data_IF_018502531730
#
_entry.id   IF_018502531730
#
_cell.length_a   1.000
_cell.length_b   1.000
_cell.length_c   1.000
_cell.angle_alpha   90.00
_cell.angle_beta   90.00
_cell.angle_gamma   90.00
#
_symmetry.space_group_name_H-M   'P 1'
#
loop_
_entity.id
_entity.type
_entity.pdbx_description
1 polymer ?
#
# COMPACT_ATOMS: atom_id res chain seq x y z
N UNK A 1 -7.24 -2.11 14.58
CA UNK A 1 -6.50 -1.19 13.48
C UNK A 1 -5.58 -0.17 14.47
N UNK A 2 -4.39 -0.62 13.58
CA UNK A 2 -3.06 -0.29 15.10
C UNK A 2 -2.60 -1.18 15.39
N UNK A 3 -1.83 -2.20 15.16
CA UNK A 3 -0.92 -3.19 16.39
C UNK A 3 0.02 -2.55 16.77
N UNK A 4 0.42 -2.36 16.42
CA UNK A 4 1.76 -1.15 17.22
C UNK A 4 1.94 -0.04 16.66
N UNK A 5 3.21 0.53 17.35
CA UNK A 5 3.39 1.88 17.21
C UNK A 5 5.50 1.50 16.83
N UNK A 6 5.90 2.33 16.13
CA UNK A 6 7.59 2.16 15.67
C UNK A 6 8.15 3.63 15.41
N UNK A 7 9.04 3.32 16.25
CA UNK A 7 10.02 4.20 16.26
C UNK A 7 10.86 4.15 14.73
N UNK A 8 10.87 5.70 13.86
CA UNK A 8 12.10 5.92 12.36
C UNK A 8 12.70 7.21 13.13
N UNK A 9 13.93 7.49 12.11
CA UNK A 9 14.34 8.48 12.25
C UNK A 9 13.99 9.58 10.95
N UNK A 10 13.70 10.50 11.31
CA UNK A 10 13.09 11.37 10.64
C UNK A 10 14.19 12.85 11.15
N UNK A 11 14.73 13.40 10.08
CA UNK A 11 15.29 14.72 10.33
C UNK A 11 16.74 14.55 11.58
N UNK A 12 17.43 13.56 11.45
CA UNK A 12 18.21 12.82 12.64
C UNK A 12 17.38 13.15 14.07
N UNK A 13 16.13 12.99 13.96
CA UNK A 13 15.63 12.49 15.41
C UNK A 13 14.86 11.48 15.57
N UNK A 14 14.59 10.39 16.47
CA UNK A 14 14.18 9.12 16.43
C UNK A 14 12.98 9.79 17.05
N UNK A 15 12.02 9.35 16.49
CA UNK A 15 10.48 9.73 16.89
C UNK A 15 9.65 8.54 17.01
N UNK A 16 8.13 8.65 17.45
CA UNK A 16 7.57 7.32 17.63
C UNK A 16 5.89 7.75 15.84
N UNK A 17 6.51 7.44 15.64
CA UNK A 17 5.77 8.36 13.59
C UNK A 17 5.47 6.61 12.96
N UNK A 18 5.69 5.88 13.19
CA UNK A 18 5.58 4.50 12.39
C UNK A 18 4.40 3.70 12.72
N UNK A 19 2.80 3.86 12.23
CA UNK A 19 1.99 3.10 12.78
C UNK A 19 2.29 1.63 11.52
N UNK A 20 2.44 0.51 12.80
CA UNK A 20 2.70 -0.68 12.38
C UNK A 20 1.08 -1.25 12.24
N UNK A 21 0.54 -1.55 10.79
CA UNK A 21 -0.39 -2.72 10.67
C UNK A 21 0.17 -3.79 10.30
N UNK A 22 0.01 -5.42 11.33
CA UNK A 22 0.24 -6.39 11.00
C UNK A 22 -0.47 -7.46 9.87
N UNK A 23 -1.68 -6.94 9.81
CA UNK A 23 -2.61 -7.26 8.86
C UNK A 23 -3.80 -6.19 8.55
N UNK A 24 -3.66 -5.68 7.20
CA UNK A 24 -3.89 -4.88 6.66
C UNK A 24 -5.48 -5.50 6.08
N UNK A 25 -6.69 -4.68 6.46
CA UNK A 25 -7.78 -5.33 5.87
C UNK A 25 -8.09 -5.14 4.80
N UNK A 26 -7.62 -4.00 4.34
CA UNK A 26 -7.62 -3.45 2.88
C UNK A 26 -6.77 -4.67 1.75
N UNK A 27 -5.35 -4.87 2.29
CA UNK A 27 -4.77 -5.87 1.55
C UNK A 27 -5.24 -7.25 1.36
N UNK A 28 -5.69 -7.47 2.97
CA UNK A 28 -6.71 -8.81 3.37
C UNK A 28 -8.07 -9.34 2.47
N UNK A 29 -8.67 -8.11 2.15
CA UNK A 29 -9.78 -7.91 1.13
C UNK A 29 -9.45 -7.83 -0.10
N UNK A 30 -8.71 -6.84 -0.51
CA UNK A 30 -8.80 -6.87 -2.17
C UNK A 30 -7.76 -7.42 -3.06
N UNK A 31 -6.60 -8.50 -2.07
CA UNK A 31 -5.41 -9.18 -2.53
C UNK A 31 -5.65 -8.77 -3.39
N UNK A 32 -5.01 -7.53 -4.19
CA UNK A 32 -4.66 -6.91 -5.40
C UNK A 32 -3.67 -6.06 -5.31
N UNK A 33 -2.75 -5.15 -5.44
CA UNK A 33 -1.34 -4.32 -5.16
C UNK A 33 -2.04 -2.90 -5.88
N UNK A 34 -2.46 -3.29 -7.14
CA UNK A 34 -3.31 -2.05 -8.38
C UNK A 34 -4.89 -1.28 -7.05
N UNK A 35 -5.52 -2.49 -6.31
CA UNK A 35 -6.39 -1.65 -5.35
C UNK A 35 -6.23 -1.26 -4.50
N UNK A 36 -5.11 -2.02 -3.85
CA UNK A 36 -4.73 -1.07 -2.65
C UNK A 36 -4.05 0.25 -2.52
N UNK A 37 -3.12 0.66 -3.55
CA UNK A 37 -2.55 1.46 -4.32
C UNK A 37 -3.60 2.58 -4.47
N UNK A 38 -4.58 2.43 -5.39
CA UNK A 38 -5.85 3.64 -5.71
C UNK A 38 -6.22 3.71 -5.59
N UNK A 39 -6.95 2.73 -4.12
CA UNK A 39 -7.80 3.17 -3.41
C UNK A 39 -7.66 3.19 -2.34
N UNK A 40 -6.81 2.84 -1.70
CA UNK A 40 -5.88 3.17 0.03
C UNK A 40 -5.45 3.90 -0.12
N UNK A 41 -3.92 3.26 -0.46
CA UNK A 41 -2.52 4.56 0.02
C UNK A 41 -2.23 5.51 -1.16
N UNK A 42 -2.62 5.76 -2.46
CA UNK A 42 -2.62 7.38 -2.70
C UNK A 42 -3.99 8.29 -2.27
N UNK A 43 -4.88 7.69 -1.94
CA UNK A 43 -6.41 8.25 -1.47
C UNK A 43 -5.94 9.07 -0.11
N UNK A 44 -5.22 8.12 0.58
CA UNK A 44 -5.04 7.92 2.16
C UNK A 44 -3.78 9.26 2.58
N UNK A 45 -2.72 9.07 1.56
CA UNK A 45 -1.51 9.94 1.55
C UNK A 45 -2.40 11.21 1.07
N UNK A 46 -2.75 11.36 -0.01
CA UNK A 46 -3.37 12.74 -0.68
C UNK A 46 -4.20 13.55 0.82
N UNK A 47 -5.34 12.32 1.39
CA UNK A 47 -6.21 13.10 2.22
C UNK A 47 -5.46 13.71 3.48
N UNK A 48 -4.63 13.05 4.26
CA UNK A 48 -3.72 13.16 5.44
C UNK A 48 -2.80 14.55 4.85
N UNK A 49 -2.55 14.44 3.79
CA UNK A 49 -1.57 15.65 3.59
C UNK A 49 -2.27 17.11 3.59
N UNK A 50 -3.12 16.84 2.60
CA UNK A 50 -3.48 18.18 2.04
C UNK A 50 -4.61 18.57 3.56
N UNK A 51 -5.22 17.66 3.79
CA UNK A 51 -6.66 17.98 4.97
C UNK A 51 -5.72 18.14 6.29
N UNK A 52 -5.11 17.46 6.94
CA UNK A 52 -4.07 17.17 8.11
C UNK A 52 -2.64 18.24 8.06
N UNK A 53 -2.24 18.48 6.87
CA UNK A 53 -1.07 19.22 6.44
C UNK A 53 0.20 18.45 6.85
N UNK A 54 -0.44 17.13 7.22
CA UNK A 54 1.17 16.63 7.54
C UNK A 54 1.53 15.49 6.42
N UNK A 55 3.11 15.02 6.21
CA UNK A 55 3.35 14.03 4.89
C UNK A 55 3.21 12.72 5.36
N UNK A 56 2.89 11.64 4.61
CA UNK A 56 2.39 10.22 5.62
C UNK A 56 2.93 9.61 3.82
N UNK A 57 4.29 8.42 4.58
CA UNK A 57 4.37 7.25 3.61
C UNK A 57 3.95 6.62 3.88
N UNK A 58 3.00 5.63 3.29
CA UNK A 58 2.46 4.41 3.05
C UNK A 58 3.14 3.05 2.67
N UNK A 59 3.67 2.11 3.36
CA UNK A 59 4.25 1.19 2.97
C UNK A 59 3.76 -0.42 3.25
N UNK A 60 2.92 -0.83 1.84
CA UNK A 60 2.35 -1.72 1.77
C UNK A 60 3.09 -2.99 1.99
N UNK A 61 2.89 -4.14 2.56
CA UNK A 61 3.87 -5.47 2.47
C UNK A 61 2.74 -6.39 2.26
N UNK A 62 2.75 -6.70 0.69
CA UNK A 62 2.31 -7.86 0.01
C UNK A 62 2.39 -9.24 0.82
N UNK A 63 3.70 -9.50 0.48
CA UNK A 63 3.71 -10.37 1.05
C UNK A 63 3.48 -11.08 2.84
N UNK A 64 3.07 -10.58 3.45
CA UNK A 64 2.35 -10.68 4.57
C UNK A 64 1.47 -9.81 5.12
N UNK A 65 1.05 -9.14 4.29
CA UNK A 65 -0.53 -8.33 4.17
C UNK A 65 -0.52 -7.44 5.19
N UNK A 66 0.66 -6.89 5.75
CA UNK A 66 0.88 -5.68 6.62
C UNK A 66 1.44 -4.37 5.71
N UNK A 67 1.11 -3.13 6.43
CA UNK A 67 1.31 -1.49 5.86
C UNK A 67 1.91 -1.17 7.34
N UNK A 68 2.28 -0.43 7.12
CA UNK A 68 3.14 0.40 7.64
C UNK A 68 3.14 2.01 7.12
N UNK A 69 2.58 3.08 8.12
CA UNK A 69 1.71 4.31 7.56
C UNK A 69 2.67 5.17 8.60
N UNK A 70 4.01 6.03 8.06
CA UNK A 70 5.18 6.89 8.25
C UNK A 70 4.68 8.16 8.44
N UNK A 71 4.47 8.65 9.46
CA UNK A 71 3.79 10.04 9.47
C UNK A 71 5.05 11.23 9.44
N UNK A 72 5.15 12.40 8.40
CA UNK A 72 6.60 12.94 8.69
C UNK A 72 7.72 12.72 7.69
N UNK A 73 7.10 11.36 6.72
CA UNK A 73 7.72 11.28 5.97
C UNK A 73 7.42 11.49 4.31
N UNK A 74 7.98 12.38 3.77
CA UNK A 74 7.25 12.59 2.29
C UNK A 74 7.58 11.02 1.59
N UNK A 75 6.11 11.04 0.75
CA UNK A 75 6.21 9.37 0.50
C UNK A 75 7.22 9.96 -1.46
N UNK A 76 7.13 9.08 -2.06
CA UNK A 76 7.79 8.61 -3.22
C UNK A 76 6.46 9.60 -4.22
N UNK A 77 7.59 9.71 -5.41
CA UNK A 77 6.05 10.60 -6.73
C UNK A 77 5.82 9.11 -7.05
N UNK A 78 4.20 9.37 -7.51
CA UNK A 78 4.00 8.14 -7.91
C UNK A 78 4.22 7.24 -9.09
N UNK A 79 5.08 7.45 -9.88
CA UNK A 79 5.68 6.58 -10.63
C UNK A 79 6.97 6.03 -10.69
N UNK A 80 7.95 6.56 -9.26
CA UNK A 80 8.62 5.80 -8.72
C UNK A 80 8.27 4.92 -7.34
N UNK A 81 7.18 4.86 -7.09
CA UNK A 81 6.72 4.04 -6.05
C UNK A 81 6.93 2.62 -6.46
N UNK A 82 7.51 2.13 -5.21
CA UNK A 82 7.92 0.08 -5.24
C UNK A 82 6.65 -0.31 -5.55
N UNK A 83 5.77 0.08 -4.85
CA UNK A 83 4.07 -0.66 -5.04
C UNK A 83 3.65 -0.51 -6.00
N UNK A 84 3.70 0.27 -7.07
CA UNK A 84 3.40 0.66 -7.91
C UNK A 84 3.51 -0.90 -9.38
N UNK A 85 4.59 -0.95 -9.38
CA UNK A 85 4.87 -2.39 -9.79
C UNK A 85 4.79 -3.77 -9.80
N UNK A 86 3.95 -3.76 -8.67
CA UNK A 86 3.65 -4.69 -8.06
C UNK A 86 2.53 -5.62 -8.64
N UNK A 87 2.40 -6.94 -9.43
CA UNK A 87 1.72 -7.68 -9.97
C UNK A 87 0.72 -7.84 -8.78
N UNK A 88 -0.67 -7.65 -8.90
CA UNK A 88 -2.02 -8.71 -8.22
C UNK A 88 -1.69 -10.25 -8.17
N UNK A 89 -2.24 -10.46 -7.00
CA UNK A 89 -2.00 -12.03 -6.53
C UNK A 89 -2.70 -13.10 -7.52
N UNK A 90 -2.64 -13.41 -8.32
CA UNK A 90 -2.88 -13.98 -9.45
C UNK A 90 -3.80 -15.24 -9.00
N UNK A 91 -2.81 -16.06 -7.48
CA UNK A 91 -3.57 -17.38 -7.09
C UNK A 91 -4.61 -16.79 -6.80
N UNK A 92 -5.17 -15.89 -6.49
CA UNK A 92 -6.52 -15.97 -5.28
C UNK A 92 -7.58 -15.05 -6.14
N UNK A 93 -7.36 -14.49 -6.90
CA UNK A 93 -8.66 -14.26 -8.36
C UNK A 93 -9.89 -15.25 -8.18
N UNK A 94 -10.49 -14.91 -7.44
CA UNK A 94 -11.70 -15.14 -7.57
C UNK A 94 -12.54 -14.43 -8.11
N UNK A 95 -12.30 -14.19 -9.29
CA UNK A 95 -12.80 -13.59 -9.98
C UNK A 95 -14.22 -13.61 -10.83
N UNK A 96 -15.69 -13.56 -9.74
CA UNK A 96 -17.16 -13.74 -10.44
C UNK A 96 -16.62 -12.73 -11.53
N UNK A 97 -16.94 -13.56 -12.91
CA UNK A 97 -16.94 -12.31 -13.80
C UNK A 97 -18.07 -11.49 -14.14
N UNK A 98 -17.48 -10.25 -13.29
CA UNK A 98 -18.91 -9.01 -13.48
C UNK A 98 -17.36 -8.26 -13.75
N UNK A 99 -17.87 -7.84 -14.99
CA UNK A 99 -17.08 -7.11 -15.94
C UNK A 99 -15.67 -7.40 -16.73
N UNK A 100 -15.81 -7.42 -18.21
CA UNK A 100 -14.63 -8.28 -18.82
C UNK A 100 -13.21 -7.59 -18.49
N UNK A 101 -12.63 -8.46 -17.84
CA UNK A 101 -11.16 -8.59 -17.37
C UNK A 101 -10.54 -9.71 -17.63
N UNK A 102 -10.14 -10.32 -19.28
CA UNK A 102 -9.69 -11.61 -19.81
C UNK A 102 -8.61 -11.78 -18.99
N UNK A 103 -8.46 -12.34 -17.93
CA UNK A 103 -7.36 -13.02 -17.49
C UNK A 103 -6.99 -14.02 -18.71
N UNK A 104 -6.62 -14.10 -19.66
CA UNK A 104 -5.46 -14.95 -20.32
C UNK A 104 -3.80 -15.39 -20.00
N UNK A 105 -4.06 -16.37 -19.23
CA UNK A 105 -2.70 -16.66 -18.94
C UNK A 105 -1.96 -17.15 -20.08
N UNK A 106 -1.06 -16.07 -20.79
CA UNK A 106 0.68 -16.29 -21.63
C UNK A 106 1.58 -15.85 -20.87
N UNK A 107 2.02 -16.70 -20.43
CA UNK A 107 3.52 -16.59 -20.49
C UNK A 107 4.27 -16.25 -21.88
N UNK A 108 4.95 -15.20 -21.34
CA UNK A 108 5.96 -14.97 -22.56
C UNK A 108 7.25 -14.34 -22.10
N UNK A 109 8.63 -14.75 -22.26
CA UNK A 109 9.70 -14.18 -22.28
C UNK A 109 10.02 -13.30 -23.50
N UNK A 110 10.66 -12.31 -23.27
CA UNK A 110 11.23 -11.16 -24.36
C UNK A 110 12.22 -10.10 -23.53
#
# INVERSE_FOLDING_TARGET
>A
MVNKVRDSELHGRREKNVVYIKKCRYLEATNCAGMCINLCKMPTQKFIREELGIPIHMVPNFENMSCEMIFGQIPPDEGDDPAVNQPCYLTLCKAKKMHRVDCSSEVMEG
#
